data_IF_471043860486
#
_entry.id   IF_471043860486
#
_cell.length_a   1.000
_cell.length_b   1.000
_cell.length_c   1.000
_cell.angle_alpha   90.00
_cell.angle_beta   90.00
_cell.angle_gamma   90.00
#
_symmetry.space_group_name_H-M   'P 1'
#
loop_
_entity.id
_entity.type
_entity.pdbx_description
1 polymer ?
#
# COMPACT_ATOMS: atom_id res chain seq x y z
N UNK A 1 2.91 -12.88 6.29
CA UNK A 1 2.66 -11.10 6.38
C UNK A 1 3.13 -10.31 7.69
N UNK A 2 4.00 -9.26 7.39
CA UNK A 2 3.92 -8.36 8.78
C UNK A 2 3.19 -6.79 7.94
N UNK A 3 2.44 -6.67 8.61
CA UNK A 3 2.00 -5.28 8.02
C UNK A 3 2.63 -4.13 9.39
N UNK A 4 2.99 -2.81 8.19
CA UNK A 4 3.85 -1.71 9.33
C UNK A 4 3.09 -0.36 8.61
N UNK A 5 2.68 0.43 9.85
CA UNK A 5 1.52 1.24 9.69
C UNK A 5 2.07 2.51 10.20
N UNK A 6 1.84 3.48 9.76
CA UNK A 6 2.20 4.86 10.94
C UNK A 6 1.19 4.90 11.35
N UNK A 7 1.38 6.02 12.83
CA UNK A 7 0.33 6.02 13.54
C UNK A 7 -0.44 7.22 12.94
N UNK A 8 -0.13 8.01 11.95
CA UNK A 8 -0.86 9.06 11.23
C UNK A 8 -1.80 8.89 9.98
N UNK A 9 -1.76 7.52 9.53
CA UNK A 9 -2.37 7.20 8.75
C UNK A 9 -3.93 6.90 8.88
N UNK A 10 -4.28 7.23 8.11
CA UNK A 10 -6.56 6.88 7.80
C UNK A 10 -6.28 5.83 6.92
N UNK A 11 -7.36 4.53 7.33
CA UNK A 11 -7.02 3.13 6.02
C UNK A 11 -8.36 3.67 6.17
N UNK A 12 -9.04 3.09 4.73
CA UNK A 12 -10.38 2.81 4.34
C UNK A 12 -10.74 1.33 4.24
N UNK A 13 -11.95 0.80 4.72
CA UNK A 13 -12.82 -0.49 4.39
C UNK A 13 -12.01 -1.51 3.42
N UNK A 14 -11.82 -2.36 4.06
CA UNK A 14 -10.91 -3.29 2.80
C UNK A 14 -9.57 -3.66 2.73
N UNK A 15 -9.00 -1.96 2.75
CA UNK A 15 -7.05 -1.83 2.75
C UNK A 15 -6.18 -2.85 2.65
N UNK A 16 -6.37 -3.77 4.19
CA UNK A 16 -5.30 -4.29 4.07
C UNK A 16 -5.70 -5.98 3.37
N UNK A 17 -6.93 -5.95 3.06
CA UNK A 17 -7.01 -7.14 2.25
C UNK A 17 -6.13 -7.15 1.11
N UNK A 18 -6.21 -5.84 0.48
CA UNK A 18 -5.78 -6.04 -1.17
C UNK A 18 -4.33 -5.61 -0.93
N UNK A 19 -3.53 -4.89 0.20
CA UNK A 19 -1.93 -5.54 0.62
C UNK A 19 -1.49 -6.74 0.66
N UNK A 20 -2.31 -7.66 1.54
CA UNK A 20 -2.25 -8.87 1.24
C UNK A 20 -2.29 -9.83 0.08
N UNK A 21 -3.10 -9.19 -0.60
CA UNK A 21 -3.49 -10.17 -2.10
C UNK A 21 -2.48 -10.00 -3.13
N UNK A 22 -1.82 -8.76 -2.97
CA UNK A 22 -1.14 -8.37 -4.21
C UNK A 22 0.08 -9.47 -4.22
N UNK A 23 1.03 -10.03 -3.25
CA UNK A 23 1.74 -10.89 -3.59
C UNK A 23 0.99 -12.19 -4.61
N UNK A 24 -0.03 -12.45 -4.44
CA UNK A 24 -1.14 -13.36 -5.56
C UNK A 24 -0.58 -12.94 -7.20
N UNK A 25 -0.38 -11.70 -7.04
CA UNK A 25 -0.20 -11.19 -8.78
C UNK A 25 1.03 -11.05 -8.94
N UNK A 26 2.11 -10.94 -7.85
CA UNK A 26 3.85 -10.89 -8.19
C UNK A 26 4.08 -12.25 -7.05
N UNK A 27 4.45 -13.14 -6.89
CA UNK A 27 4.56 -14.26 -6.07
C UNK A 27 6.14 -13.65 -5.52
N UNK A 28 7.07 -13.35 -6.41
CA UNK A 28 8.37 -12.72 -6.17
C UNK A 28 8.42 -11.22 -5.10
N UNK A 29 7.19 -10.60 -5.08
CA UNK A 29 7.31 -9.53 -4.58
C UNK A 29 7.63 -10.00 -2.59
N UNK A 30 8.77 -8.97 -2.54
CA UNK A 30 8.83 -9.14 -0.81
C UNK A 30 7.94 -8.33 -0.17
N UNK A 31 7.65 -7.48 -0.78
CA UNK A 31 7.08 -5.94 -0.24
C UNK A 31 6.28 -5.48 -0.86
N UNK A 32 5.27 -4.98 -0.34
CA UNK A 32 3.81 -4.51 -0.69
C UNK A 32 3.18 -3.17 -0.53
N UNK A 33 3.03 -2.14 -0.78
CA UNK A 33 2.40 -0.97 -0.40
C UNK A 33 1.07 -0.23 -1.25
N UNK A 34 0.48 0.21 -0.42
CA UNK A 34 -1.14 0.59 -1.03
C UNK A 34 -1.12 2.13 -1.89
N UNK A 35 -1.55 2.98 -2.30
CA UNK A 35 -1.95 3.93 -3.19
C UNK A 35 -2.29 4.84 -2.30
N UNK A 36 -1.63 6.02 -2.32
CA UNK A 36 -2.36 7.13 -1.07
C UNK A 36 -2.26 8.51 -1.64
N UNK A 37 -3.29 9.51 -0.97
CA UNK A 37 -3.16 10.51 -0.70
C UNK A 37 -2.28 11.69 -0.35
N UNK A 38 -1.13 11.27 -0.21
CA UNK A 38 0.09 11.48 0.65
C UNK A 38 1.01 10.87 0.74
N UNK A 39 2.17 10.77 -0.42
CA UNK A 39 3.36 9.88 -0.80
C UNK A 39 4.11 10.44 -1.80
N UNK A 40 5.03 9.75 -2.36
CA UNK A 40 5.54 9.32 -3.31
C UNK A 40 4.62 8.72 -4.69
N UNK A 41 5.21 9.64 -5.66
CA UNK A 41 4.99 8.15 -7.54
C UNK A 41 5.35 7.63 -6.70
N UNK A 42 5.16 6.08 -7.32
CA UNK A 42 3.99 5.99 -8.33
C UNK A 42 2.57 5.91 -7.04
N UNK A 43 2.60 5.75 -5.55
CA UNK A 43 1.92 5.52 -4.68
C UNK A 43 0.49 6.41 -4.49
N UNK A 44 1.26 7.75 -5.20
CA UNK A 44 0.58 9.16 -5.39
C UNK A 44 -1.17 9.16 -6.05
N UNK A 45 -2.12 9.51 -5.54
CA UNK A 45 -3.22 9.62 -6.27
C UNK A 45 -3.68 10.69 -6.48
N UNK A 46 -3.14 11.97 -7.02
CA UNK A 46 -3.57 13.35 -6.90
C UNK A 46 -5.26 13.69 -7.15
N UNK A 47 -5.84 12.67 -7.66
CA UNK A 47 -7.05 13.30 -8.57
C UNK A 47 -8.20 12.20 -7.47
N UNK A 48 -8.15 11.72 -6.23
CA UNK A 48 -8.88 10.76 -6.03
C UNK A 48 -9.28 11.65 -4.69
N UNK A 49 -8.79 12.25 -3.89
CA UNK A 49 -9.51 13.39 -3.03
C UNK A 49 -9.54 14.50 -3.52
N UNK A 50 -10.82 15.12 -3.86
CA UNK A 50 -11.42 16.26 -3.78
C UNK A 50 -12.07 16.87 -2.39
N UNK A 51 -11.23 17.26 -1.37
CA UNK A 51 -11.08 16.91 0.41
C UNK A 51 -12.90 18.06 0.50
N UNK A 52 -13.17 18.27 -0.46
CA UNK A 52 -14.72 19.07 -0.40
C UNK A 52 -15.90 18.15 -1.22
N UNK A 53 -15.34 17.33 -1.83
CA UNK A 53 -16.87 16.57 -2.04
C UNK A 53 -17.02 15.22 -2.45
N UNK A 54 -15.57 14.26 -2.14
CA UNK A 54 -15.73 12.92 -2.24
C UNK A 54 -14.83 12.30 -0.43
N UNK A 55 -16.09 11.37 -0.06
CA UNK A 55 -15.45 10.86 1.66
C UNK A 55 -14.52 10.08 0.73
N UNK A 56 -13.25 9.50 1.71
CA UNK A 56 -12.13 8.91 1.64
C UNK A 56 -12.28 7.53 1.34
N UNK A 57 -13.39 6.82 1.74
CA UNK A 57 -14.27 5.41 1.30
C UNK A 57 -14.59 5.61 0.25
N UNK A 58 -15.34 6.55 -0.42
CA UNK A 58 -15.95 6.41 -1.50
C UNK A 58 -15.22 6.34 -3.07
N UNK A 59 -14.11 7.31 -2.31
CA UNK A 59 -12.93 7.40 -3.49
C UNK A 59 -12.03 6.36 -3.14
N UNK A 60 -11.91 5.50 -2.50
CA UNK A 60 -10.84 4.74 -2.31
C UNK A 60 -11.89 2.93 -2.86
N UNK A 61 -13.11 2.43 -2.94
CA UNK A 61 -14.03 1.96 -3.13
C UNK A 61 -13.90 1.96 -5.06
N UNK A 62 -13.68 3.83 -5.45
CA UNK A 62 -13.75 3.69 -6.67
C UNK A 62 -12.50 3.44 -7.36
N UNK A 63 -11.35 3.46 -6.62
CA UNK A 63 -9.71 2.78 -7.38
C UNK A 63 -9.67 1.64 -7.02
N UNK A 64 -9.96 1.13 -6.01
CA UNK A 64 -10.41 -0.46 -5.88
C UNK A 64 -10.42 -1.00 -7.02
N UNK A 65 -12.02 -0.48 -7.62
CA UNK A 65 -12.81 -1.26 -8.39
C UNK A 65 -12.05 -1.24 -9.96
N UNK A 66 -11.56 0.05 -10.24
CA UNK A 66 -10.96 0.66 -11.32
C UNK A 66 -9.54 0.04 -11.69
N UNK A 67 -8.91 -0.62 -10.44
CA UNK A 67 -7.54 -0.92 -10.41
C UNK A 67 -7.62 -2.40 -9.93
N UNK A 68 -8.78 -3.24 -9.98
CA UNK A 68 -8.42 -4.36 -9.66
C UNK A 68 -7.25 -5.37 -10.06
N UNK A 69 -7.15 -6.29 -9.46
CA UNK A 69 -5.77 -7.05 -9.80
C UNK A 69 -4.95 -6.48 -10.40
N UNK A 70 -4.44 -4.98 -10.27
CA UNK A 70 -3.57 -4.19 -11.16
C UNK A 70 -2.07 -3.93 -9.62
N UNK A 71 -1.26 -3.83 -10.19
CA UNK A 71 -0.29 -3.77 -9.50
C UNK A 71 1.31 -3.17 -10.33
N UNK A 72 1.76 -2.58 -9.62
CA UNK A 72 2.94 -1.81 -10.04
C UNK A 72 4.38 -2.11 -9.08
N UNK A 73 5.30 -2.19 -10.14
CA UNK A 73 6.62 -2.46 -9.47
C UNK A 73 6.93 -0.81 -9.45
N UNK A 74 7.82 -1.00 -8.35
CA UNK A 74 8.78 0.58 -8.04
C UNK A 74 9.83 0.08 -7.40
N UNK A 75 11.12 0.85 -7.83
CA UNK A 75 12.29 0.85 -7.07
C UNK A 75 12.14 1.18 -5.34
N UNK A 76 11.42 2.51 -4.93
CA UNK A 76 11.25 2.50 -3.46
C UNK A 76 9.53 2.25 -3.46
N UNK A 77 8.85 2.58 -1.86
CA UNK A 77 8.14 2.48 -1.27
C UNK A 77 7.89 3.45 -0.41
N UNK A 78 7.09 4.29 -0.19
CA UNK A 78 7.01 5.41 1.25
C UNK A 78 6.67 4.40 2.12
N UNK A 79 7.45 4.88 3.44
CA UNK A 79 8.12 3.76 4.62
C UNK A 79 6.55 4.60 5.40
N UNK A 80 4.94 4.95 5.11
CA UNK A 80 4.03 4.81 5.78
C UNK A 80 3.26 3.66 6.09
N UNK A 81 2.95 3.01 4.87
CA UNK A 81 2.53 1.52 5.07
C UNK A 81 2.69 0.49 4.17
N UNK A 82 3.15 -0.66 4.74
CA UNK A 82 3.30 -1.47 3.62
C UNK A 82 3.08 -2.83 4.18
N UNK A 83 3.10 -3.90 3.46
CA UNK A 83 3.23 -5.51 3.68
C UNK A 83 4.68 -5.94 3.43
N UNK A 84 5.42 -6.76 4.21
CA UNK A 84 6.61 -7.10 4.37
C UNK A 84 6.18 -8.83 4.50
N UNK A 85 6.91 -9.76 3.58
CA UNK A 85 7.15 -11.31 3.74
C UNK A 85 8.09 -11.09 4.75
N UNK A 86 7.18 -12.22 5.58
CA UNK A 86 8.37 -12.52 6.97
C UNK A 86 9.31 -13.65 6.80
N UNK A 87 9.37 -14.39 5.43
CA UNK A 87 10.68 -14.76 5.52
C UNK A 87 11.54 -14.02 4.62
N UNK A 88 11.10 -12.79 3.74
CA UNK A 88 11.68 -11.91 2.98
C UNK A 88 12.80 -10.71 4.55
N UNK A 89 11.91 -10.90 5.40
CA UNK A 89 12.50 -9.82 6.73
C UNK A 89 13.68 -10.29 7.11
N UNK A 90 13.36 -11.68 7.39
CA UNK A 90 14.06 -12.36 8.28
C UNK A 90 15.42 -13.08 7.35
N UNK A 91 15.33 -13.08 5.96
CA UNK A 91 16.29 -13.50 5.10
C UNK A 91 17.33 -12.34 4.76
N UNK A 92 16.87 -10.90 4.55
CA UNK A 92 17.15 -9.69 4.37
C UNK A 92 17.52 -8.88 6.12
N UNK A 93 17.64 -9.71 7.38
CA UNK A 93 18.10 -8.69 8.19
C UNK A 93 17.25 -8.00 9.11
N UNK A 94 16.29 -7.54 8.62
CA UNK A 94 15.14 -7.16 9.08
C UNK A 94 15.16 -5.39 8.82
N UNK A 95 14.93 -5.02 9.83
CA UNK A 95 15.31 -3.16 10.00
C UNK A 95 16.38 -2.78 10.74
N UNK A 96 17.59 -1.92 10.62
CA UNK A 96 18.45 -1.09 10.86
C UNK A 96 18.01 -0.74 12.32
N UNK A 97 19.04 -0.89 13.44
CA UNK A 97 18.88 -0.84 14.63
C UNK A 97 20.02 0.42 15.70
N UNK A 98 20.85 0.70 14.35
CA UNK A 98 22.17 1.81 14.72
C UNK A 98 22.06 3.21 13.39
#
# INVERSE_FOLDING_TARGET
MLAVLDAGVTVTPGWLGVLLDAPEAIPDAGITGPLTNYGPEPQLVEAALDARTDAPDSAAARLRATNAGQVVVTDELGAFCFALRRDVARATGGFDET
#
